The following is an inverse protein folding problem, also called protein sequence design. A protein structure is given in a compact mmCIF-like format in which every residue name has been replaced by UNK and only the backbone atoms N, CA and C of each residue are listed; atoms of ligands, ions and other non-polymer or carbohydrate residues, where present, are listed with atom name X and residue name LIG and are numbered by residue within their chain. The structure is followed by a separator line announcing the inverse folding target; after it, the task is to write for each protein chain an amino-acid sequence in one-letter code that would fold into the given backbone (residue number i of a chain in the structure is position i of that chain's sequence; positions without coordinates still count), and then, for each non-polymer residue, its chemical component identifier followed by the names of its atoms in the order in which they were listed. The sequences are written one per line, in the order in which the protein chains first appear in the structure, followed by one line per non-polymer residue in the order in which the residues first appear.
data_IF_731372401979
#
_entry.id   IF_731372401979
#
_cell.length_a   1.000
_cell.length_b   1.000
_cell.length_c   1.000
_cell.angle_alpha   90.00
_cell.angle_beta   90.00
_cell.angle_gamma   90.00
#
_symmetry.space_group_name_H-M   'P 1'
#
loop_
_entity.id
_entity.type
_entity.pdbx_description
1 polymer ?
#
# COMPACT_ATOMS: atom_id res chain seq x y z
N UNK A 1 21.65 -5.83 1.21
CA UNK A 1 21.92 -6.58 3.28
C UNK A 1 21.12 -6.29 4.10
N UNK A 2 20.46 -7.20 4.82
CA UNK A 2 19.45 -6.86 6.04
C UNK A 2 20.11 -6.25 7.98
N UNK A 3 19.15 -5.41 7.95
CA UNK A 3 19.60 -4.57 9.03
C UNK A 3 18.73 -5.23 10.17
N UNK A 4 18.80 -5.73 11.19
CA UNK A 4 18.36 -6.27 12.42
C UNK A 4 18.36 -5.43 13.59
N UNK A 5 17.18 -5.69 13.96
CA UNK A 5 16.81 -4.72 15.56
C UNK A 5 15.91 -5.47 16.67
N UNK A 6 16.22 -5.54 17.87
CA UNK A 6 14.88 -6.35 18.92
C UNK A 6 14.48 -5.25 19.37
N UNK A 7 12.98 -5.44 19.16
CA UNK A 7 12.15 -4.64 19.87
C UNK A 7 10.92 -5.30 21.28
N UNK A 8 10.64 -4.85 22.01
CA UNK A 8 9.26 -5.44 22.89
C UNK A 8 8.14 -4.62 22.67
N UNK A 9 6.99 -5.34 22.54
CA UNK A 9 5.98 -4.42 22.16
C UNK A 9 4.79 -5.62 22.91
N UNK A 10 4.25 -4.84 23.87
CA UNK A 10 3.42 -5.68 24.48
C UNK A 10 3.34 -6.88 25.20
N UNK A 11 5.09 -7.24 25.39
CA UNK A 11 5.10 -8.71 26.15
C UNK A 11 5.87 -9.30 24.93
N UNK A 12 5.05 -9.12 23.44
CA UNK A 12 5.73 -9.63 22.18
C UNK A 12 7.35 -9.63 22.18
N UNK A 13 8.20 -9.92 21.85
CA UNK A 13 9.64 -10.22 21.41
C UNK A 13 9.79 -10.27 19.84
N UNK A 14 9.83 -8.99 18.95
CA UNK A 14 9.78 -8.98 17.70
C UNK A 14 11.09 -8.23 16.95
N UNK A 15 11.77 -9.69 16.17
CA UNK A 15 12.94 -9.20 14.91
C UNK A 15 12.56 -8.69 14.39
N UNK A 16 12.64 -7.30 14.23
CA UNK A 16 12.63 -6.09 13.20
C UNK A 16 14.12 -6.94 11.83
N UNK A 17 13.40 -7.39 10.83
CA UNK A 17 14.48 -7.45 9.82
C UNK A 17 14.22 -6.57 8.54
N UNK A 18 15.07 -5.97 7.81
CA UNK A 18 14.53 -4.82 6.79
C UNK A 18 15.56 -5.43 5.79
N UNK A 19 15.04 -5.59 4.93
CA UNK A 19 15.63 -5.64 3.29
C UNK A 19 15.76 -4.51 2.28
N UNK A 20 16.28 -4.81 1.47
CA UNK A 20 16.67 -3.38 0.69
C UNK A 20 15.57 -3.31 -1.22
N UNK A 21 15.26 -4.15 -0.85
CA UNK A 21 13.91 -4.59 -2.07
C UNK A 21 12.87 -5.63 -1.58
N UNK A 22 11.53 -5.12 -2.31
CA UNK A 22 10.67 -6.09 -1.85
C UNK A 22 10.52 -7.33 -2.39
N UNK A 23 11.74 -7.86 -3.27
CA UNK A 23 11.72 -9.40 -3.56
C UNK A 23 12.37 -10.00 -2.72
N UNK A 24 13.77 -9.59 -2.21
CA UNK A 24 14.61 -10.17 -1.08
C UNK A 24 13.22 -10.27 0.36
N UNK A 25 12.56 -9.45 0.41
CA UNK A 25 11.71 -9.22 1.46
C UNK A 25 10.82 -10.99 1.43
N UNK A 26 10.22 -10.59 0.00
CA UNK A 26 8.99 -12.15 -0.24
C UNK A 26 10.15 -12.93 -0.43
N UNK A 27 10.74 -13.47 -1.28
CA UNK A 27 12.04 -14.89 -0.80
C UNK A 27 12.26 -14.85 0.26
N UNK A 28 12.54 -14.05 1.61
CA UNK A 28 12.71 -14.32 3.07
C UNK A 28 11.60 -15.05 3.62
N UNK A 29 10.61 -14.15 3.34
CA UNK A 29 9.00 -15.05 3.56
C UNK A 29 8.66 -16.25 2.71
N UNK A 30 8.89 -16.39 2.19
CA UNK A 30 8.50 -17.78 1.43
C UNK A 30 9.49 -18.99 1.84
N UNK A 31 10.79 -18.33 2.35
CA UNK A 31 11.74 -19.68 3.22
C UNK A 31 11.24 -19.52 4.53
N UNK A 32 10.51 -19.14 4.70
CA UNK A 32 10.46 -19.20 6.30
C UNK A 32 11.58 -18.10 7.24
N UNK A 33 11.96 -17.39 6.80
CA UNK A 33 12.97 -16.20 7.77
C UNK A 33 12.16 -15.52 8.18
N UNK A 34 10.83 -14.83 7.88
CA UNK A 34 10.17 -14.04 8.11
C UNK A 34 8.96 -14.38 8.33
N UNK A 35 8.16 -14.09 9.62
CA UNK A 35 7.14 -14.89 9.77
C UNK A 35 5.94 -13.82 8.99
N UNK A 36 6.05 -12.31 9.02
CA UNK A 36 5.06 -11.18 9.01
C UNK A 36 5.77 -10.55 7.64
N UNK A 37 5.16 -9.71 6.91
CA UNK A 37 6.10 -8.37 6.68
C UNK A 37 5.37 -7.09 6.51
N UNK A 38 5.81 -5.94 6.80
CA UNK A 38 4.86 -4.71 6.58
C UNK A 38 5.26 -4.58 5.24
N UNK A 39 3.96 -4.06 4.50
CA UNK A 39 4.01 -3.92 3.08
C UNK A 39 3.08 -2.73 2.63
N UNK A 40 3.00 -2.58 1.29
CA UNK A 40 1.90 -2.16 0.60
C UNK A 40 0.47 -2.61 0.21
N UNK A 41 -0.83 -2.43 1.12
CA UNK A 41 -1.80 -3.44 0.67
C UNK A 41 -2.20 -3.95 -0.67
N UNK A 42 -1.76 -2.87 -1.61
CA UNK A 42 -2.25 -2.76 -2.91
C UNK A 42 -1.63 -4.13 -3.16
N UNK A 43 -0.26 -3.79 -3.27
CA UNK A 43 0.69 -4.78 -3.83
C UNK A 43 0.68 -5.85 -3.50
N UNK A 44 0.30 -6.19 -2.22
CA UNK A 44 0.43 -7.49 -1.21
C UNK A 44 -0.92 -8.20 -2.27
N UNK A 45 -2.10 -7.15 -2.44
CA UNK A 45 -3.06 -7.91 -2.53
C UNK A 45 -3.55 -8.38 -4.01
N UNK A 46 -2.77 -7.71 -4.93
CA UNK A 46 -2.55 -8.02 -6.41
C UNK A 46 -1.68 -9.27 -6.84
N UNK A 47 -0.61 -9.52 -5.90
CA UNK A 47 0.43 -10.20 -5.93
C UNK A 47 -0.14 -12.22 -5.15
N UNK A 48 -1.00 -11.58 -4.13
CA UNK A 48 -2.16 -12.44 -3.38
C UNK A 48 -2.70 -13.10 -4.36
N UNK A 49 -3.74 -12.19 -4.96
CA UNK A 49 -4.88 -12.57 -6.27
C UNK A 49 -4.17 -13.27 -7.18
N UNK A 50 -3.17 -13.14 -7.83
CA UNK A 50 -2.51 -13.64 -9.01
C UNK A 50 -1.28 -14.64 -8.39
N UNK A 51 -1.74 -15.32 -7.15
CA UNK A 51 -1.13 -16.25 -6.79
C UNK A 51 0.61 -16.37 -6.70
N UNK A 52 1.31 -14.87 -6.46
CA UNK A 52 2.41 -14.62 -6.65
C UNK A 52 2.91 -14.66 -4.96
N UNK A 53 2.48 -14.44 -4.30
CA UNK A 53 2.37 -14.71 -2.76
C UNK A 53 1.28 -15.29 -1.97
N UNK A 54 1.81 -16.43 -1.65
CA UNK A 54 0.96 -17.59 -0.61
C UNK A 54 1.14 -16.70 0.85
N UNK A 55 0.16 -15.54 0.88
CA UNK A 55 -0.01 -14.84 2.20
C UNK A 55 -1.10 -15.02 2.49
N UNK A 56 -1.42 -13.71 3.32
CA UNK A 56 -3.08 -13.47 3.92
C UNK A 56 -2.38 -11.85 4.08
N UNK A 57 -3.42 -10.95 4.10
CA UNK A 57 -3.56 -9.73 4.64
C UNK A 57 -4.28 -9.78 6.33
N UNK A 58 -3.65 -9.20 7.10
CA UNK A 58 -4.07 -9.20 8.38
C UNK A 58 -5.14 -8.02 8.52
N UNK A 59 -6.26 -7.51 9.29
CA UNK A 59 -7.28 -6.78 9.24
C UNK A 59 -7.05 -5.62 9.17
N UNK A 60 -6.00 -5.25 10.72
CA UNK A 60 -5.51 -3.71 10.72
C UNK A 60 -4.11 -2.94 9.95
N UNK A 61 -4.51 -1.82 8.79
CA UNK A 61 -3.48 -1.24 8.84
C UNK A 61 -2.14 -0.52 9.98
N UNK A 62 -1.11 -0.79 9.66
CA UNK A 62 -0.14 -0.48 10.33
C UNK A 62 0.10 0.96 10.46
N UNK A 63 -0.36 1.68 8.99
CA UNK A 63 0.04 2.88 8.98
C UNK A 63 -1.13 3.24 7.36
N UNK A 64 -1.74 4.56 7.25
CA UNK A 64 -2.67 4.74 6.35
C UNK A 64 -2.04 6.13 5.46
N UNK A 65 -1.14 6.35 4.62
CA UNK A 65 -0.54 7.38 3.72
C UNK A 65 -1.47 7.59 2.68
N UNK A 66 -1.60 8.73 2.35
CA UNK A 66 -2.83 9.29 1.01
C UNK A 66 -1.27 9.20 -0.06
N UNK A 67 -1.89 8.83 -1.06
CA UNK A 67 -1.45 9.24 -2.59
C UNK A 67 -1.59 10.26 -3.46
N UNK A 68 -1.04 10.90 -4.14
CA UNK A 68 -1.39 11.54 -4.75
C UNK A 68 -0.49 11.79 -6.47
N UNK A 69 -0.60 12.64 -6.90
CA UNK A 69 0.05 12.82 -8.33
C UNK A 69 1.13 14.11 -8.03
N UNK A 70 1.83 14.26 -8.17
CA UNK A 70 2.74 15.34 -7.81
C UNK A 70 2.55 16.17 -9.46
N UNK A 71 2.55 17.85 -9.04
CA UNK A 71 2.30 18.61 -9.83
C UNK A 71 3.46 20.01 -9.36
N UNK A 72 4.49 20.54 -10.64
CA UNK A 72 5.31 21.70 -10.36
C UNK A 72 4.28 22.85 -9.84
N UNK A 73 4.65 23.66 -8.62
CA UNK A 73 3.88 24.84 -7.80
C UNK A 73 4.44 25.34 -9.16
N UNK A 74 3.41 26.89 -8.92
CA UNK A 74 4.15 28.12 -9.69
C UNK A 74 3.82 27.86 -11.35
N UNK A 75 3.86 26.60 -11.95
CA UNK A 75 3.59 26.38 -13.54
C UNK A 75 2.12 26.27 -13.72
N UNK A 76 1.61 27.15 -14.31
CA UNK A 76 0.72 27.59 -15.34
C UNK A 76 -0.11 25.86 -16.43
N UNK A 77 0.95 25.31 -16.75
CA UNK A 77 0.52 23.55 -17.09
C UNK A 77 -0.07 22.57 -16.33
N UNK A 78 0.88 22.80 -15.34
CA UNK A 78 1.10 22.19 -14.44
C UNK A 78 -0.19 21.94 -13.30
N UNK A 79 -0.89 23.21 -13.08
CA UNK A 79 -1.84 23.84 -12.58
C UNK A 79 -3.03 23.32 -13.34
N UNK A 80 -3.62 23.84 -14.67
CA UNK A 80 -4.59 22.91 -15.11
C UNK A 80 -4.39 22.08 -15.53
N UNK A 81 -3.18 20.77 -15.60
CA UNK A 81 -3.00 19.67 -15.36
C UNK A 81 -3.65 19.04 -14.31
N UNK A 82 -3.41 19.37 -12.92
CA UNK A 82 -3.65 19.10 -11.76
C UNK A 82 -5.29 19.08 -11.52
N UNK A 83 -5.57 19.98 -11.89
CA UNK A 83 -7.22 20.33 -12.60
C UNK A 83 -7.79 19.21 -12.82
N UNK A 84 -7.62 19.14 -14.24
CA UNK A 84 -8.00 18.18 -14.91
C UNK A 84 -8.06 16.83 -14.61
N UNK A 85 -7.16 16.07 -13.83
CA UNK A 85 -6.46 15.06 -13.39
C UNK A 85 -7.51 14.74 -12.57
N UNK A 86 -7.62 16.07 -11.11
CA UNK A 86 -8.26 16.31 -9.99
C UNK A 86 -9.79 15.40 -10.48
N UNK A 87 -10.08 16.52 -11.15
CA UNK A 87 -11.57 16.11 -11.85
C UNK A 87 -12.39 14.93 -12.57
N UNK A 88 -11.31 14.48 -12.99
CA UNK A 88 -11.41 13.21 -13.91
C UNK A 88 -11.22 11.80 -12.43
N UNK A 89 -10.31 12.12 -11.58
CA UNK A 89 -10.28 10.72 -10.05
C UNK A 89 -11.63 11.22 -9.46
N UNK A 90 -12.20 12.32 -9.67
CA UNK A 90 -13.53 12.24 -8.74
C UNK A 90 -14.64 11.76 -9.29
N UNK A 91 -14.65 12.14 -10.59
CA UNK A 91 -15.85 11.57 -11.39
C UNK A 91 -15.70 10.27 -11.25
N UNK A 92 -14.65 9.72 -11.36
CA UNK A 92 -14.33 8.27 -11.59
C UNK A 92 -14.99 7.45 -10.01
N UNK A 93 -14.85 8.03 -9.33
CA UNK A 93 -15.10 7.94 -7.51
C UNK A 93 -16.21 8.18 -7.51
N UNK A 94 -16.96 8.95 -7.95
CA UNK A 94 -18.65 9.09 -8.14
C UNK A 94 -19.22 7.99 -9.12
N UNK A 95 -18.92 7.85 -9.95
CA UNK A 95 -19.64 6.55 -10.66
C UNK A 95 -19.24 4.96 -10.49
N UNK A 96 -18.53 5.14 -9.57
CA UNK A 96 -17.91 4.01 -9.46
C UNK A 96 -16.91 2.86 -10.02
N UNK A 97 -16.18 3.92 -11.09
CA UNK A 97 -15.34 3.42 -12.55
C UNK A 97 -14.09 3.12 -11.86
N UNK A 98 -13.57 3.32 -10.35
CA UNK A 98 -12.64 4.17 -9.79
C UNK A 98 -12.66 2.37 -8.86
N UNK A 99 -13.39 2.46 -8.36
CA UNK A 99 -13.74 0.93 -7.45
C UNK A 99 -13.60 -0.30 -8.32
N UNK A 100 -14.40 -0.41 -9.67
CA UNK A 100 -14.53 -1.23 -10.43
C UNK A 100 -12.61 -1.70 -10.98
N UNK A 101 -12.00 -0.20 -11.63
CA UNK A 101 -10.58 -0.92 -11.59
C UNK A 101 -9.65 -1.75 -10.72
N UNK A 102 -10.14 -0.89 -9.24
CA UNK A 102 -9.36 -1.69 -7.99
C UNK A 102 -9.69 -3.02 -8.11
N UNK A 103 -11.36 -3.48 -8.03
CA UNK A 103 -11.73 -4.45 -7.98
C UNK A 103 -11.21 -5.30 -9.22
N UNK A 104 -11.00 -5.25 -9.93
CA UNK A 104 -10.25 -5.68 -11.36
C UNK A 104 -8.90 -6.32 -11.20
N UNK A 105 -7.82 -5.16 -11.08
CA UNK A 105 -6.12 -5.38 -10.57
C UNK A 105 -5.74 -6.05 -9.45
N UNK A 106 -6.96 -5.71 -8.46
CA UNK A 106 -6.15 -6.20 -6.90
C UNK A 106 -7.36 -7.02 -5.90
N UNK A 107 -8.64 -7.00 -6.66
CA UNK A 107 -9.40 -7.86 -5.77
C UNK A 107 -9.99 -6.78 -4.60
N UNK A 108 -9.81 -5.90 -3.98
CA UNK A 108 -9.89 -5.42 -2.94
C UNK A 108 -10.06 -3.69 -3.78
N UNK A 109 -10.94 -3.05 -3.08
CA UNK A 109 -11.06 -1.08 -3.31
C UNK A 109 -10.48 -0.19 -2.29
N UNK A 110 -9.36 -0.14 -3.04
CA UNK A 110 -8.64 0.95 -2.63
C UNK A 110 -8.95 2.28 -2.72
N UNK A 111 -10.17 2.70 -3.54
CA UNK A 111 -10.66 3.97 -4.17
C UNK A 111 -11.08 5.17 -3.04
N UNK A 112 -11.59 4.36 -1.66
CA UNK A 112 -11.79 5.18 -0.65
C UNK A 112 -10.77 5.13 0.86
N UNK A 113 -11.20 6.02 1.30
CA UNK A 113 -10.11 6.02 2.96
C UNK A 113 -10.96 5.34 3.66
N UNK A 114 -10.10 4.36 4.25
CA UNK A 114 -10.72 3.21 5.78
C UNK A 114 -10.95 3.83 6.82
N UNK A 115 -12.53 3.83 6.85
CA UNK A 115 -13.24 4.43 7.63
C UNK A 115 -12.44 4.90 9.28
N UNK A 116 -11.78 4.10 10.01
CA UNK A 116 -10.89 4.14 10.66
C UNK A 116 -9.66 4.65 11.02
N UNK A 117 -9.05 4.92 9.68
CA UNK A 117 -7.72 4.91 9.76
C UNK A 117 -7.21 7.23 9.96
N UNK A 118 -6.48 7.01 10.82
CA UNK A 118 -5.30 8.20 11.38
C UNK A 118 -4.58 8.28 9.81
N UNK A 119 -4.48 9.59 9.17
CA UNK A 119 -3.74 9.42 8.32
C UNK A 119 -2.23 10.08 8.96
N UNK A 120 -1.21 9.29 8.87
CA UNK A 120 0.24 9.62 9.06
C UNK A 120 0.26 10.92 8.37
N UNK A 121 0.62 11.86 8.64
CA UNK A 121 1.26 13.60 8.15
C UNK A 121 2.40 13.75 8.36
#
# INVERSE_FOLDING_TARGET
MAVNANVILQGIKINLVTYDSSDLLFEAFRQGKVDAMIYSAGEAAYKIKNGLLDARMVEENVTVGAKAYPFVKGNANSEKLNKAVTKAIQEMKKDGTLSKIYQKWYGQDFSEKPKDAKIAN
#
